data_IF_300796362536
#
_entry.id   IF_300796362536
#
_cell.length_a   1.000
_cell.length_b   1.000
_cell.length_c   1.000
_cell.angle_alpha   90.00
_cell.angle_beta   90.00
_cell.angle_gamma   90.00
#
_symmetry.space_group_name_H-M   'P 1'
#
loop_
_entity.id
_entity.type
_entity.pdbx_description
1 polymer ?
#
# COMPACT_ATOMS: atom_id res chain seq x y z
N UNK A 1 15.61 21.28 -4.42
CA UNK A 1 14.39 20.39 -4.03
C UNK A 1 13.51 20.38 -5.02
N UNK A 2 12.75 19.54 -5.39
CA UNK A 2 11.56 18.80 -5.53
C UNK A 2 10.63 19.28 -5.11
N UNK A 3 9.68 19.84 -4.79
CA UNK A 3 8.02 19.64 -4.32
C UNK A 3 7.14 19.40 -5.61
N UNK A 4 5.83 18.46 -4.48
CA UNK A 4 4.80 17.95 -4.98
C UNK A 4 3.53 19.43 -5.67
N UNK A 5 3.84 20.59 -5.29
CA UNK A 5 3.12 21.67 -5.89
C UNK A 5 3.93 22.31 -7.16
N UNK A 6 4.88 21.64 -7.76
CA UNK A 6 5.75 21.82 -8.62
C UNK A 6 5.22 21.16 -9.55
N UNK A 7 4.64 19.66 -9.26
CA UNK A 7 4.15 18.79 -10.23
C UNK A 7 3.40 19.55 -11.13
N UNK A 8 3.21 18.89 -12.78
CA UNK A 8 2.13 19.43 -13.27
C UNK A 8 0.64 19.44 -12.80
N UNK A 9 -0.35 20.34 -13.46
CA UNK A 9 -1.74 20.08 -12.86
C UNK A 9 -2.66 18.83 -13.71
N UNK A 10 -2.15 18.40 -14.59
CA UNK A 10 -2.41 17.13 -15.04
C UNK A 10 -2.34 15.60 -13.89
N UNK A 11 -1.42 16.27 -12.73
CA UNK A 11 -0.96 14.72 -11.96
C UNK A 11 -2.19 14.95 -10.83
N UNK A 12 -2.96 13.41 -10.92
CA UNK A 12 -4.15 13.26 -9.87
C UNK A 12 -3.61 12.90 -9.08
N UNK A 13 -2.64 11.84 -9.29
CA UNK A 13 -1.95 10.95 -8.02
C UNK A 13 -0.53 11.19 -7.76
N UNK A 14 -0.27 10.96 -6.44
CA UNK A 14 0.96 10.96 -6.29
C UNK A 14 1.52 9.56 -5.12
N UNK A 15 2.34 8.68 -5.32
CA UNK A 15 2.67 7.92 -4.42
C UNK A 15 3.97 8.44 -3.83
N UNK A 16 3.98 8.56 -2.08
CA UNK A 16 5.08 8.98 -0.93
C UNK A 16 6.56 7.61 -0.73
N UNK A 17 6.76 7.43 -1.58
CA UNK A 17 7.74 5.86 -1.68
C UNK A 17 8.86 6.73 -0.34
N UNK A 18 8.85 5.24 0.16
CA UNK A 18 10.52 5.42 1.46
C UNK A 18 9.71 6.77 2.75
N UNK A 19 8.64 6.94 2.84
CA UNK A 19 8.41 7.80 3.92
C UNK A 19 9.02 7.39 5.28
N UNK A 20 8.46 6.17 5.05
CA UNK A 20 8.62 4.92 6.68
C UNK A 20 7.74 6.14 7.83
N UNK A 21 6.47 6.83 7.22
CA UNK A 21 5.26 7.84 8.73
C UNK A 21 5.77 8.51 9.12
N UNK A 22 7.20 9.32 8.53
CA UNK A 22 7.99 10.93 9.24
C UNK A 22 7.92 11.98 7.70
N UNK A 23 7.02 12.95 7.89
CA UNK A 23 7.33 14.15 7.51
C UNK A 23 7.86 15.29 8.02
N UNK A 24 8.38 16.11 7.66
CA UNK A 24 8.95 16.95 8.07
C UNK A 24 7.95 18.36 7.83
N UNK A 25 8.11 19.29 8.62
CA UNK A 25 7.19 20.30 8.48
C UNK A 25 7.10 21.15 6.59
N UNK A 26 8.13 21.20 5.87
CA UNK A 26 8.34 21.75 4.72
C UNK A 26 7.43 20.71 4.22
N UNK A 27 7.33 19.68 4.02
CA UNK A 27 6.78 18.00 3.32
C UNK A 27 5.40 18.45 3.79
N UNK A 28 5.09 18.24 4.95
CA UNK A 28 3.64 18.98 4.94
C UNK A 28 3.06 19.90 4.74
N UNK A 29 3.60 21.09 4.34
CA UNK A 29 3.51 22.05 3.88
C UNK A 29 3.15 21.98 2.63
N UNK A 30 3.80 21.09 1.49
CA UNK A 30 4.28 21.44 -0.11
C UNK A 30 3.13 20.31 0.21
N UNK A 31 2.73 18.90 0.74
CA UNK A 31 1.76 18.20 0.26
C UNK A 31 0.31 19.00 0.51
N UNK A 32 0.07 19.46 1.73
CA UNK A 32 -1.42 20.32 1.50
C UNK A 32 -1.35 21.31 0.59
N UNK A 33 -0.26 21.86 0.27
CA UNK A 33 -0.58 22.72 -0.85
C UNK A 33 -0.93 22.34 -2.40
N UNK A 34 -0.41 20.94 -2.50
CA UNK A 34 -0.23 20.24 -3.72
C UNK A 34 -1.90 19.73 -3.04
N UNK A 35 -2.65 19.26 -2.47
CA UNK A 35 -3.92 18.71 -2.24
C UNK A 35 -5.03 19.62 -2.07
N UNK A 36 -4.91 20.64 -1.54
CA UNK A 36 -5.97 22.32 -1.55
C UNK A 36 -5.75 22.66 -2.72
N UNK A 37 -4.84 23.37 -3.53
CA UNK A 37 -4.46 24.10 -4.68
C UNK A 37 -4.97 23.14 -6.30
N UNK A 38 -4.05 21.84 -6.13
CA UNK A 38 -4.27 21.50 -7.46
C UNK A 38 -5.27 19.83 -7.38
N UNK A 39 -6.01 20.21 -6.10
CA UNK A 39 -6.28 19.11 -5.63
C UNK A 39 -6.30 17.30 -5.94
N UNK A 40 -5.08 17.09 -6.08
CA UNK A 40 -4.18 16.16 -6.36
C UNK A 40 -4.22 15.35 -4.79
N UNK A 41 -3.98 13.73 -5.16
CA UNK A 41 -3.94 13.01 -4.02
C UNK A 41 -2.82 12.49 -3.48
N UNK A 42 -2.50 12.17 -2.67
CA UNK A 42 -1.22 11.89 -2.01
C UNK A 42 -1.35 10.32 -1.26
N UNK A 43 -0.82 9.53 -1.58
CA UNK A 43 -0.83 8.30 -0.87
C UNK A 43 0.42 7.79 -0.42
N UNK A 44 0.64 7.20 1.12
CA UNK A 44 1.65 6.06 1.21
C UNK A 44 1.86 5.19 0.37
N UNK A 45 3.37 4.59 0.29
CA UNK A 45 3.46 3.73 -0.54
C UNK A 45 4.80 3.00 0.35
N UNK A 46 4.53 1.84 0.26
CA UNK A 46 5.72 0.84 -0.01
C UNK A 46 5.59 -0.86 -0.35
N UNK A 47 6.77 -1.37 -0.41
CA UNK A 47 6.74 -2.94 -1.04
C UNK A 47 6.36 -3.80 0.43
N UNK A 48 5.04 -3.99 0.42
CA UNK A 48 4.26 -5.36 1.83
C UNK A 48 4.93 -6.72 1.25
N UNK A 49 6.30 -7.28 1.31
CA UNK A 49 6.54 -8.57 1.34
C UNK A 49 6.28 -9.22 2.45
N UNK A 50 6.29 -9.03 3.87
CA UNK A 50 6.30 -9.48 4.81
C UNK A 50 5.25 -9.07 6.10
N UNK A 51 4.86 -9.36 6.82
CA UNK A 51 4.24 -8.44 7.87
C UNK A 51 5.21 -7.87 8.62
N UNK A 52 5.05 -6.55 8.67
CA UNK A 52 5.28 -5.43 9.50
C UNK A 52 6.60 -4.92 9.10
N UNK A 53 6.34 -5.31 7.40
CA UNK A 53 7.65 -4.28 6.48
C UNK A 53 7.01 -2.74 6.70
N UNK A 54 8.38 -1.87 6.90
CA UNK A 54 8.38 -0.49 7.00
C UNK A 54 7.92 0.02 8.70
N UNK A 55 7.08 -0.39 9.11
CA UNK A 55 6.99 -0.35 10.58
C UNK A 55 7.45 -0.89 11.49
N UNK A 56 7.79 -2.10 11.37
CA UNK A 56 8.25 -2.89 12.46
C UNK A 56 9.66 -1.83 13.67
N UNK A 57 9.22 -1.72 14.71
CA UNK A 57 10.26 -0.76 15.53
C UNK A 57 11.77 -1.42 15.15
N UNK A 58 12.64 -0.21 15.39
CA UNK A 58 13.83 -0.86 15.13
C UNK A 58 14.34 -1.36 16.39
N UNK A 59 15.14 -2.39 16.54
CA UNK A 59 15.35 -3.68 17.59
C UNK A 59 14.17 -4.73 17.67
N UNK A 60 13.05 -4.36 17.61
CA UNK A 60 12.39 -5.44 17.31
C UNK A 60 12.40 -6.82 16.43
N UNK A 61 11.82 -7.69 15.97
CA UNK A 61 11.23 -8.88 15.74
C UNK A 61 9.87 -8.76 15.45
N UNK A 62 9.80 -8.81 13.83
CA UNK A 62 8.57 -8.10 13.02
C UNK A 62 7.42 -9.53 13.88
N UNK A 63 7.72 -10.72 14.05
CA UNK A 63 7.17 -12.16 14.81
C UNK A 63 6.75 -11.55 16.09
N UNK A 64 7.57 -11.56 16.80
CA UNK A 64 7.30 -11.13 18.16
C UNK A 64 6.66 -10.09 18.50
N UNK A 65 6.99 -8.54 17.55
CA UNK A 65 6.19 -7.52 17.73
C UNK A 65 4.73 -7.72 17.41
N UNK A 66 4.70 -8.09 15.79
CA UNK A 66 3.13 -8.33 15.46
C UNK A 66 2.11 -9.35 15.55
N UNK A 67 2.71 -10.64 15.70
CA UNK A 67 2.09 -11.36 15.61
C UNK A 67 1.91 -11.80 17.72
N UNK A 68 2.96 -11.73 18.36
CA UNK A 68 3.03 -12.06 19.38
C UNK A 68 2.53 -10.76 20.76
N UNK A 69 3.02 -9.84 20.33
CA UNK A 69 2.36 -8.75 21.42
C UNK A 69 1.18 -7.90 20.67
N UNK A 70 1.22 -7.66 19.62
CA UNK A 70 -0.32 -7.12 18.80
C UNK A 70 -1.11 -7.94 18.38
N UNK A 71 -1.23 -8.67 17.99
CA UNK A 71 -2.12 -10.13 17.71
C UNK A 71 -2.40 -11.27 18.74
N UNK A 72 -1.65 -10.90 19.66
CA UNK A 72 -1.94 -12.51 21.22
C UNK A 72 -2.00 -13.48 20.77
N UNK A 73 -1.04 -14.03 19.62
CA UNK A 73 -0.30 -14.65 19.41
C UNK A 73 -0.89 -15.16 17.92
N UNK A 74 -1.93 -14.48 17.08
CA UNK A 74 -2.47 -14.86 16.19
C UNK A 74 -2.12 -14.14 15.33
N UNK A 75 -1.50 -14.89 14.00
CA UNK A 75 -1.05 -14.33 12.82
C UNK A 75 -2.03 -13.10 11.90
N UNK A 76 -3.33 -13.29 11.92
CA UNK A 76 -4.31 -12.51 11.29
C UNK A 76 -4.63 -11.31 11.66
N UNK A 77 -4.42 -11.65 13.77
CA UNK A 77 -4.82 -10.09 14.10
C UNK A 77 -3.43 -9.46 14.37
N UNK A 78 -2.40 -9.77 13.85
CA UNK A 78 -0.80 -9.14 13.51
C UNK A 78 -1.29 -8.79 12.57
N UNK A 79 -1.81 -9.25 11.45
CA UNK A 79 -2.19 -8.66 10.19
C UNK A 79 -3.03 -7.19 10.52
N UNK A 80 -4.53 -7.12 10.91
CA UNK A 80 -4.90 -6.56 11.23
C UNK A 80 -4.54 -5.46 11.78
N UNK A 81 -3.56 -5.79 13.02
CA UNK A 81 -2.44 -4.34 13.76
C UNK A 81 -1.73 -3.92 12.61
N UNK A 82 -0.96 -4.08 11.87
CA UNK A 82 -0.49 -3.88 10.91
C UNK A 82 -0.80 -2.71 9.64
N UNK A 83 -2.03 -3.49 9.58
CA UNK A 83 -2.83 -2.51 8.52
C UNK A 83 -3.39 -1.33 9.12
N UNK A 84 -3.64 -1.69 10.53
CA UNK A 84 -4.04 -0.20 10.91
C UNK A 84 -3.25 0.75 11.43
N UNK A 85 -1.87 0.48 11.76
CA UNK A 85 -0.66 1.42 12.21
C UNK A 85 -0.43 2.07 11.08
N UNK A 86 -0.54 1.60 9.53
CA UNK A 86 -0.82 2.56 8.28
C UNK A 86 -1.96 3.33 8.53
N UNK A 87 -2.95 2.83 8.62
CA UNK A 87 -3.87 3.82 8.70
C UNK A 87 -3.97 5.15 10.06
N UNK A 88 -3.13 4.54 10.94
CA UNK A 88 -2.51 5.46 11.72
C UNK A 88 -2.34 6.77 10.79
N UNK A 89 -0.69 6.61 10.52
CA UNK A 89 0.11 7.10 9.83
C UNK A 89 -0.73 8.04 8.59
N UNK A 90 -1.82 7.22 7.96
CA UNK A 90 -2.21 7.96 7.12
C UNK A 90 -3.07 9.38 7.44
N UNK A 91 -3.86 9.11 8.70
CA UNK A 91 -5.01 9.73 8.93
C UNK A 91 -3.65 10.80 9.83
N UNK A 92 -2.68 10.21 10.29
CA UNK A 92 -1.65 11.64 11.26
C UNK A 92 -1.46 13.01 10.39
N UNK A 93 -0.88 12.18 8.92
CA UNK A 93 -0.72 13.28 7.77
C UNK A 93 -1.85 13.69 6.88
N UNK A 94 -3.02 13.00 7.26
CA UNK A 94 -3.88 13.86 6.26
C UNK A 94 -3.78 13.33 4.85
N UNK A 95 -3.09 11.82 4.65
CA UNK A 95 -3.32 11.35 3.24
C UNK A 95 -4.28 10.60 2.99
N UNK A 96 -4.49 10.60 1.40
CA UNK A 96 -5.42 10.20 1.10
C UNK A 96 -5.85 8.28 0.80
N UNK A 97 -4.67 7.80 1.26
CA UNK A 97 -4.70 6.32 0.98
C UNK A 97 -3.34 5.68 1.33
N UNK A 98 -3.50 4.56 0.91
CA UNK A 98 -2.05 3.95 1.06
C UNK A 98 -1.96 3.08 -0.57
N UNK A 99 -0.88 3.14 -1.45
CA UNK A 99 -0.22 2.32 -2.56
C UNK A 99 0.52 1.25 -2.24
N UNK A 100 -0.54 0.15 -1.97
CA UNK A 100 0.62 -1.16 -2.12
C UNK A 100 1.50 -1.67 -2.86
N UNK A 101 2.64 -1.68 -2.89
CA UNK A 101 3.87 -2.12 -3.88
C UNK A 101 4.17 -3.67 -3.57
N UNK A 102 3.48 -4.54 -4.51
CA UNK A 102 3.01 -5.76 -4.65
C UNK A 102 3.82 -6.84 -5.64
N UNK A 103 5.27 -7.03 -5.51
CA UNK A 103 6.07 -7.92 -6.43
C UNK A 103 6.36 -9.19 -6.27
N UNK A 104 5.56 -10.31 -5.68
CA UNK A 104 5.82 -11.48 -5.48
C UNK A 104 6.84 -12.10 -6.58
N UNK A 105 6.47 -12.38 -8.08
CA UNK A 105 7.43 -12.05 -8.85
C UNK A 105 8.43 -12.11 -9.34
N UNK A 106 8.84 -10.33 -8.88
CA UNK A 106 9.66 -10.04 -9.21
C UNK A 106 10.99 -10.11 -8.12
N UNK A 107 10.72 -11.03 -6.85
CA UNK A 107 11.82 -11.53 -5.96
C UNK A 107 11.53 -11.01 -4.58
N UNK A 108 9.74 -10.11 -4.27
CA UNK A 108 9.75 -9.43 -3.20
C UNK A 108 8.26 -11.20 -2.59
N UNK A 109 8.44 -11.89 -2.56
CA UNK A 109 7.70 -12.91 -2.22
C UNK A 109 7.71 -13.08 -0.47
N UNK A 110 6.99 -13.48 0.32
CA UNK A 110 7.01 -13.52 1.70
C UNK A 110 5.65 -13.95 2.52
N UNK A 111 5.62 -13.32 3.78
CA UNK A 111 3.98 -14.11 4.46
C UNK A 111 3.52 -13.34 4.03
N UNK A 112 3.28 -12.29 3.55
CA UNK A 112 2.14 -11.22 3.06
C UNK A 112 1.86 -11.33 1.50
N UNK A 113 3.26 -11.35 0.63
CA UNK A 113 2.80 -11.30 -0.74
C UNK A 113 3.65 -12.84 -1.25
N UNK A 114 2.52 -13.49 -2.23
CA UNK A 114 2.70 -14.87 -3.00
C UNK A 114 2.75 -14.58 -3.87
N UNK A 115 3.12 -15.55 -5.26
CA UNK A 115 2.77 -16.00 -6.72
C UNK A 115 1.29 -16.49 -6.45
N UNK A 116 0.57 -16.43 -5.68
CA UNK A 116 -0.73 -16.52 -6.13
C UNK A 116 -1.61 -16.27 -7.44
N UNK A 117 -1.79 -17.05 -8.43
CA UNK A 117 -2.36 -16.88 -9.25
C UNK A 117 -3.86 -16.53 -9.07
N UNK A 118 -4.18 -15.28 -10.32
CA UNK A 118 -5.62 -14.79 -10.15
C UNK A 118 -6.57 -15.67 -10.55
N UNK A 119 -6.64 -16.94 -10.23
CA UNK A 119 -7.61 -17.79 -10.04
C UNK A 119 -9.09 -18.22 -9.01
N UNK A 120 -8.06 -17.36 -8.00
CA UNK A 120 -8.88 -18.03 -6.60
C UNK A 120 -9.80 -16.88 -5.99
N UNK A 121 -10.71 -17.21 -5.11
CA UNK A 121 -11.57 -15.71 -4.46
C UNK A 121 -10.58 -14.96 -3.13
N UNK A 122 -9.90 -16.27 -2.68
CA UNK A 122 -8.91 -15.73 -1.19
C UNK A 122 -7.94 -17.28 -1.13
N UNK A 123 -7.11 -16.82 -1.97
CA UNK A 123 -5.76 -17.90 -1.66
C UNK A 123 -5.08 -17.36 -0.22
N UNK A 124 -4.54 -15.66 -0.70
CA UNK A 124 -3.74 -15.51 -0.03
C UNK A 124 -4.79 -14.66 1.05
N UNK A 125 -5.20 -15.16 2.04
CA UNK A 125 -5.78 -15.06 3.48
C UNK A 125 -4.89 -13.86 4.08
N UNK A 126 -3.67 -13.66 4.08
CA UNK A 126 -3.28 -12.54 4.88
C UNK A 126 -3.09 -11.71 4.33
N UNK A 127 -3.13 -11.58 3.05
CA UNK A 127 -3.18 -10.35 1.77
C UNK A 127 -4.52 -9.73 1.72
N UNK A 128 -5.51 -10.64 1.80
CA UNK A 128 -6.78 -10.66 2.23
C UNK A 128 -7.26 -9.61 3.14
N UNK A 129 -6.93 -10.02 4.21
CA UNK A 129 -7.05 -9.54 5.58
C UNK A 129 -6.67 -8.67 5.39
N UNK A 130 -5.30 -8.08 5.16
CA UNK A 130 -4.27 -6.39 5.30
C UNK A 130 -5.18 -5.83 3.87
N UNK A 131 -5.84 -5.84 3.00
CA UNK A 131 -6.35 -4.67 2.19
C UNK A 131 -7.54 -5.04 2.62
N UNK A 132 -8.59 -5.86 3.29
CA UNK A 132 -9.67 -5.95 3.93
C UNK A 132 -9.95 -4.41 5.14
N UNK A 133 -8.95 -4.97 6.15
CA UNK A 133 -8.67 -3.49 7.14
C UNK A 133 -8.13 -2.53 6.65
N UNK A 134 -7.16 -2.58 5.59
CA UNK A 134 -7.48 -0.64 5.00
C UNK A 134 -8.64 0.00 4.54
N UNK A 135 -9.34 -1.20 3.61
CA UNK A 135 -10.60 -0.58 2.77
C UNK A 135 -11.12 -0.16 4.23
N UNK A 136 -11.50 -1.30 4.66
CA UNK A 136 -12.85 -1.23 6.05
C UNK A 136 -12.44 0.81 6.69
N UNK A 137 -11.18 0.63 6.87
CA UNK A 137 -10.81 2.31 7.63
C UNK A 137 -10.87 3.41 6.64
N UNK A 138 -10.50 2.83 6.02
CA UNK A 138 -10.07 4.14 4.63
C UNK A 138 -11.44 4.44 4.13
N UNK A 139 -11.96 3.62 3.96
CA UNK A 139 -12.83 3.99 2.77
C UNK A 139 -14.23 4.88 2.72
N UNK A 140 -15.02 4.39 4.31
CA UNK A 140 -15.66 5.63 4.64
C UNK A 140 -15.42 6.97 4.59
N UNK A 141 -13.83 6.97 4.48
CA UNK A 141 -13.28 8.54 5.23
C UNK A 141 -13.15 9.07 3.68
N UNK A 142 -13.34 8.52 2.41
CA UNK A 142 -12.83 8.86 0.96
C UNK A 142 -11.86 8.85 0.61
N UNK A 143 -10.88 7.82 1.28
CA UNK A 143 -9.48 7.41 0.98
C UNK A 143 -9.61 6.46 0.42
N UNK A 144 -8.60 6.17 -0.27
CA UNK A 144 -8.45 4.90 -1.06
C UNK A 144 -7.75 4.22 -0.95
N UNK A 145 -7.59 2.78 -1.50
CA UNK A 145 -6.53 2.07 -1.19
C UNK A 145 -6.54 1.66 -3.07
N UNK A 146 -4.73 1.67 -3.25
CA UNK A 146 -4.02 1.49 -4.64
C UNK A 146 -3.43 -0.03 -4.88
N UNK A 147 -2.85 -0.28 -5.73
CA UNK A 147 -2.38 -1.46 -5.36
C UNK A 147 -1.44 -1.24 -6.86
N UNK A 148 -0.14 -1.30 -6.79
CA UNK A 148 0.52 -1.08 -7.96
C UNK A 148 1.85 -2.51 -7.84
N UNK A 149 2.60 -3.06 -9.36
CA UNK A 149 3.29 -4.21 -9.21
C UNK A 149 2.88 -5.20 -10.28
N UNK A 150 1.94 -6.19 -9.57
CA UNK A 150 1.92 -7.70 -10.46
C UNK A 150 0.63 -7.77 -9.97
N UNK A 151 -0.48 -7.20 -10.21
CA UNK A 151 -2.16 -7.40 -10.16
C UNK A 151 -2.24 -8.80 -10.57
N UNK A 152 -1.83 -9.52 -11.18
CA UNK A 152 -2.36 -10.88 -11.59
C UNK A 152 -2.18 -12.03 -10.68
N UNK A 153 -1.18 -11.72 -9.38
CA UNK A 153 -1.42 -12.04 -8.19
C UNK A 153 -2.18 -11.92 -7.12
N UNK A 154 -2.99 -11.36 -7.35
CA UNK A 154 -3.86 -10.72 -6.57
C UNK A 154 -5.19 -11.42 -6.41
N UNK A 155 -5.77 -11.89 -5.38
CA UNK A 155 -7.21 -12.51 -5.12
C UNK A 155 -8.06 -12.07 -5.33
N UNK A 156 -9.19 -12.51 -6.55
CA UNK A 156 -10.00 -11.75 -7.16
C UNK A 156 -11.34 -11.22 -5.72
N UNK A 157 -11.50 -11.96 -4.46
CA UNK A 157 -12.04 -11.24 -3.58
C UNK A 157 -11.67 -9.74 -3.16
N UNK A 158 -10.40 -8.78 -3.36
CA UNK A 158 -9.88 -7.64 -3.35
C UNK A 158 -10.71 -7.06 -4.47
N UNK A 159 -11.30 -7.19 -5.91
CA UNK A 159 -11.13 -6.18 -6.70
C UNK A 159 -11.81 -5.20 -6.25
N UNK A 160 -13.53 -5.25 -5.19
CA UNK A 160 -14.21 -4.47 -4.97
C UNK A 160 -13.62 -2.71 -3.71
N UNK A 161 -12.51 -3.64 -3.35
CA UNK A 161 -11.59 -3.11 -1.76
C UNK A 161 -10.36 -2.05 -2.73
N UNK A 162 -10.23 -2.28 -3.87
CA UNK A 162 -8.48 -1.89 -4.46
C UNK A 162 -9.05 -0.55 -5.59
N UNK A 163 -8.84 0.70 -5.61
CA UNK A 163 -9.09 1.56 -6.31
C UNK A 163 -8.76 1.35 -7.73
N UNK A 164 -7.62 1.08 -8.14
CA UNK A 164 -7.19 1.15 -8.63
C UNK A 164 -5.77 -0.07 -8.90
N UNK A 165 -5.93 -0.48 -10.00
CA UNK A 165 -4.44 -1.77 -10.48
C UNK A 165 -3.66 -1.66 -11.14
N UNK A 166 -2.30 -1.29 -10.95
CA UNK A 166 -1.19 -0.77 -11.60
C UNK A 166 -0.01 -1.55 -12.14
N UNK A 167 -0.25 -2.17 -12.95
CA UNK A 167 0.97 -3.14 -13.49
C UNK A 167 2.15 -2.60 -13.76
N UNK A 168 3.20 -2.96 -13.02
CA UNK A 168 4.50 -2.17 -13.26
C UNK A 168 5.19 -2.86 -14.35
N UNK A 169 5.12 -2.56 -15.77
CA UNK A 169 5.69 -3.10 -16.72
C UNK A 169 6.99 -2.82 -17.29
N UNK A 170 7.50 -2.83 -16.21
CA UNK A 170 9.26 -2.92 -16.87
C UNK A 170 9.80 -3.18 -17.56
N UNK A 171 9.51 -4.82 -18.09
CA UNK A 171 10.44 -5.76 -18.89
C UNK A 171 9.53 -6.02 -20.11
N UNK A 172 8.64 -4.95 -20.08
CA UNK A 172 7.64 -5.46 -21.32
C UNK A 172 7.88 -4.25 -21.83
N UNK A 173 8.54 -5.14 -23.84
CA UNK A 173 8.56 -4.51 -24.43
C UNK A 173 7.45 -3.93 -25.48
N UNK A 174 6.49 -4.36 -25.46
CA UNK A 174 5.11 -3.58 -26.38
C UNK A 174 4.21 -3.79 -25.20
N UNK A 175 2.86 -2.33 -25.57
CA UNK A 175 1.84 -2.65 -25.37
C UNK A 175 1.13 -3.78 -25.14
N UNK A 176 1.04 -4.63 -26.72
CA UNK A 176 0.31 -6.13 -26.70
C UNK A 176 0.65 -7.18 -25.61
N UNK A 177 2.01 -6.53 -24.92
CA UNK A 177 2.54 -7.81 -24.18
C UNK A 177 2.07 -7.55 -23.04
N UNK A 178 1.92 -6.47 -22.52
CA UNK A 178 1.36 -5.93 -21.24
C UNK A 178 0.43 -6.25 -21.37
N UNK A 179 -0.88 -6.29 -22.26
CA UNK A 179 -1.85 -6.13 -22.18
C UNK A 179 -2.87 -7.81 -22.32
N UNK A 180 -1.65 -8.68 -22.38
CA UNK A 180 -1.63 -9.89 -22.45
C UNK A 180 -1.57 -11.03 -20.74
N UNK A 181 -1.29 -9.60 -19.79
CA UNK A 181 -0.81 -10.31 -18.59
C UNK A 181 -2.13 -9.56 -17.75
#
# INVERSE_FOLDING_TARGET
QKYLRMLPDSVDIVSLWGTHGSLTEAQKTDLKLFREVKGGKVLLCWIVQNLGDQLTPQGKNATDYWVTEKGGGNFLEGVKAYANAICDTIEKYDLDGFDLDYEPGYGHSGNMATTTAWISETENVNMYTFIKTLYDRLNPKGRIVVMDGEPYYMDRATSKMVSYYIYQAYDEATTARALQK
#
